data_IF_770491445221
#
_entry.id   IF_770491445221
#
_cell.length_a   1.000
_cell.length_b   1.000
_cell.length_c   1.000
_cell.angle_alpha   90.00
_cell.angle_beta   90.00
_cell.angle_gamma   90.00
#
_symmetry.space_group_name_H-M   'P 1'
#
loop_
_entity.id
_entity.type
_entity.pdbx_description
1 polymer ?
#
# COMPACT_ATOMS: atom_id res chain seq x y z
N UNK A 1 6.32 -8.60 -13.89
CA UNK A 1 5.74 -7.59 -13.69
C UNK A 1 4.18 -8.05 -13.91
N UNK A 2 4.05 -9.47 -14.20
CA UNK A 2 2.81 -9.71 -14.10
C UNK A 2 1.87 -10.15 -13.23
N UNK A 3 2.95 -10.23 -12.29
CA UNK A 3 2.95 -10.68 -10.83
C UNK A 3 2.24 -9.96 -10.01
N UNK A 4 2.92 -8.79 -10.38
CA UNK A 4 1.98 -7.56 -9.53
C UNK A 4 1.19 -6.40 -10.15
N UNK A 5 0.64 -6.52 -11.59
CA UNK A 5 -0.26 -6.03 -12.18
C UNK A 5 -1.79 -7.75 -11.54
N UNK A 6 -1.38 -8.14 -11.25
CA UNK A 6 -2.23 -9.73 -10.66
C UNK A 6 -2.61 -9.32 -9.34
N UNK A 7 -1.43 -8.85 -8.49
CA UNK A 7 -1.16 -8.81 -6.95
C UNK A 7 -2.66 -7.22 -6.40
N UNK A 8 -1.88 -6.11 -7.94
CA UNK A 8 -2.61 -4.81 -7.62
C UNK A 8 -4.45 -4.95 -8.44
N UNK A 9 -4.55 -5.72 -9.30
CA UNK A 9 -5.87 -5.90 -9.91
C UNK A 9 -6.84 -5.45 -8.89
N UNK A 10 -7.19 -6.38 -7.47
CA UNK A 10 -8.29 -6.48 -6.64
C UNK A 10 -8.36 -4.86 -5.93
N UNK A 11 -7.50 -4.19 -6.43
CA UNK A 11 -7.66 -2.41 -5.87
C UNK A 11 -8.51 -1.10 -6.54
N UNK A 12 -8.42 -1.87 -7.89
CA UNK A 12 -9.26 -1.56 -8.92
C UNK A 12 -8.67 -0.34 -9.34
N UNK A 13 -7.58 -0.18 -9.53
CA UNK A 13 -6.37 0.68 -9.61
C UNK A 13 -6.54 0.83 -11.25
N UNK A 14 -6.51 0.76 -12.35
CA UNK A 14 -6.41 0.70 -13.38
C UNK A 14 -5.08 -0.34 -13.77
N UNK A 15 -4.87 0.23 -15.10
CA UNK A 15 -3.46 -0.40 -15.25
C UNK A 15 -2.19 -0.05 -15.10
N UNK A 16 -1.24 -0.51 -14.78
CA UNK A 16 -0.08 -0.43 -14.26
C UNK A 16 0.62 0.17 -15.08
N UNK A 17 1.48 1.22 -14.87
CA UNK A 17 2.34 2.30 -15.97
C UNK A 17 3.65 1.96 -15.58
N UNK A 18 3.89 2.05 -14.46
CA UNK A 18 5.60 2.05 -13.55
C UNK A 18 5.53 1.49 -12.42
N UNK A 19 6.98 1.54 -12.00
CA UNK A 19 7.04 0.51 -10.61
C UNK A 19 8.30 0.52 -10.54
N UNK A 20 8.91 1.66 -9.13
CA UNK A 20 10.32 1.72 -8.91
C UNK A 20 10.42 1.46 -7.32
N UNK A 21 11.50 0.64 -7.46
CA UNK A 21 11.74 0.17 -5.70
C UNK A 21 12.26 1.58 -4.76
N UNK A 22 11.91 1.72 -3.81
CA UNK A 22 12.52 2.58 -2.34
C UNK A 22 13.76 1.75 -2.17
N UNK A 23 14.92 2.42 -2.04
CA UNK A 23 16.30 1.97 -1.40
C UNK A 23 16.43 2.85 0.18
N UNK A 24 15.58 2.59 0.96
CA UNK A 24 15.12 2.88 2.20
C UNK A 24 14.58 1.96 3.56
N UNK A 25 15.58 1.49 4.31
CA UNK A 25 15.59 0.79 5.08
C UNK A 25 15.54 -0.78 4.89
N UNK A 26 15.91 -1.47 6.30
CA UNK A 26 16.01 -3.06 6.36
C UNK A 26 14.73 -3.94 6.67
N UNK A 27 13.49 -2.96 6.47
CA UNK A 27 12.77 -4.01 7.36
C UNK A 27 11.37 -4.02 6.60
N UNK A 28 11.18 -3.46 5.72
CA UNK A 28 10.21 -3.32 4.58
C UNK A 28 10.60 -3.34 3.50
N UNK A 29 10.21 -3.38 2.28
CA UNK A 29 10.03 -2.99 0.56
C UNK A 29 9.21 -2.41 0.42
N UNK A 30 9.72 -1.20 -0.03
CA UNK A 30 8.85 -0.33 -0.60
C UNK A 30 8.67 -0.01 -1.92
N UNK A 31 7.59 -0.13 -3.01
CA UNK A 31 7.58 0.66 -3.89
C UNK A 31 7.52 2.01 -4.19
N UNK A 32 7.51 2.98 -5.29
CA UNK A 32 6.45 3.84 -6.05
C UNK A 32 5.90 2.99 -7.44
N UNK A 33 4.53 3.01 -7.11
CA UNK A 33 3.73 2.69 -8.23
C UNK A 33 2.83 3.38 -8.81
N UNK A 34 2.88 3.49 -10.48
CA UNK A 34 2.21 4.47 -11.02
C UNK A 34 1.15 3.35 -11.74
N UNK A 35 -0.42 3.75 -11.32
CA UNK A 35 -1.35 3.12 -11.91
C UNK A 35 -2.17 4.13 -13.46
N UNK A 36 -2.84 3.68 -13.98
CA UNK A 36 -4.20 4.03 -14.42
C UNK A 36 -4.26 5.80 -13.50
N UNK A 37 -4.87 5.18 -12.23
CA UNK A 37 -5.86 6.34 -11.58
C UNK A 37 -4.92 7.03 -9.96
N UNK A 38 -3.90 6.63 -10.28
CA UNK A 38 -2.91 7.58 -9.93
C UNK A 38 -1.36 7.14 -9.41
N UNK A 39 -1.04 7.49 -8.24
CA UNK A 39 0.20 7.49 -7.74
C UNK A 39 0.74 6.98 -6.26
N UNK A 40 0.81 5.53 -5.95
CA UNK A 40 0.84 4.97 -4.70
C UNK A 40 2.34 4.50 -4.66
N UNK A 41 1.86 3.73 -2.53
CA UNK A 41 3.43 3.35 -2.19
C UNK A 41 2.38 1.65 -1.98
N UNK A 42 3.25 0.99 -2.76
CA UNK A 42 3.26 -0.45 -2.10
C UNK A 42 4.36 -0.85 -0.76
N UNK A 43 3.84 -1.30 0.06
CA UNK A 43 4.90 -1.45 1.37
C UNK A 43 4.79 -3.45 1.32
N UNK A 44 6.13 -3.89 1.14
CA UNK A 44 5.56 -5.51 1.22
C UNK A 44 6.54 -5.17 3.29
N UNK A 45 5.59 -5.96 4.39
CA UNK A 45 6.16 -6.37 5.32
C UNK A 45 6.87 -7.38 5.53
N UNK A 46 8.11 -7.06 5.24
CA UNK A 46 9.02 -8.87 5.10
C UNK A 46 9.38 -9.04 7.04
N UNK A 47 9.41 -8.39 7.78
CA UNK A 47 9.52 -8.22 9.14
C UNK A 47 8.70 -7.13 10.12
N UNK A 48 8.06 -7.97 10.98
CA UNK A 48 7.36 -7.10 12.10
C UNK A 48 5.94 -8.02 12.70
N UNK A 49 5.66 -7.48 13.71
CA UNK A 49 4.56 -8.11 14.24
C UNK A 49 3.59 -7.67 13.25
N UNK A 50 3.03 -8.84 12.60
CA UNK A 50 2.05 -8.79 11.16
C UNK A 50 0.99 -8.99 12.34
N UNK A 51 0.51 -9.36 13.60
CA UNK A 51 -0.46 -9.16 14.23
C UNK A 51 -1.15 -8.01 14.81
N UNK A 52 0.18 -7.33 14.64
CA UNK A 52 -0.21 -5.74 15.21
C UNK A 52 -0.96 -5.00 13.68
N UNK A 53 -0.54 -5.22 12.80
CA UNK A 53 -0.97 -4.64 11.13
C UNK A 53 -2.64 -4.13 11.35
N UNK A 54 -3.17 -4.77 12.06
CA UNK A 54 -4.41 -4.00 12.13
C UNK A 54 -4.78 -3.29 13.06
N UNK A 55 -4.22 -2.58 14.29
CA UNK A 55 -3.90 -1.84 15.12
C UNK A 55 -3.13 -0.54 14.66
N UNK A 56 -2.14 -0.41 13.56
CA UNK A 56 -1.70 -0.04 12.67
C UNK A 56 -2.17 0.71 11.47
N UNK A 57 -3.63 0.02 10.79
CA UNK A 57 -4.44 0.27 9.34
C UNK A 57 -5.34 1.00 10.47
N UNK A 58 -5.76 0.85 11.53
CA UNK A 58 -6.57 1.78 12.10
C UNK A 58 -6.59 2.97 12.53
N UNK A 59 -4.93 3.07 13.53
CA UNK A 59 -4.30 4.17 13.77
C UNK A 59 -4.19 5.24 12.55
N UNK A 60 -3.82 4.72 11.58
CA UNK A 60 -3.41 5.68 10.32
C UNK A 60 -4.83 5.99 9.91
N UNK A 61 -5.98 5.46 9.13
CA UNK A 61 -7.09 5.83 8.94
C UNK A 61 -7.56 6.61 10.11
N UNK A 62 -7.67 6.92 11.17
CA UNK A 62 -8.18 7.94 12.62
C UNK A 62 -7.32 8.40 12.08
N UNK A 63 -6.12 8.96 12.28
CA UNK A 63 -5.53 10.45 11.45
C UNK A 63 -5.29 10.48 10.40
N UNK A 64 -6.17 9.86 9.60
CA UNK A 64 -6.41 10.24 8.13
C UNK A 64 -7.34 11.48 8.05
N UNK A 65 -8.45 10.79 8.75
CA UNK A 65 -9.72 10.96 8.76
C UNK A 65 -10.22 12.27 9.66
N UNK A 66 -8.88 12.92 10.46
CA UNK A 66 -8.65 14.06 11.14
C UNK A 66 -7.79 15.21 10.21
N UNK A 67 -7.94 14.51 8.98
CA UNK A 67 -6.89 15.48 8.26
C UNK A 67 -5.31 15.82 8.74
N UNK A 68 -4.68 14.69 9.24
CA UNK A 68 -3.34 14.78 9.31
C UNK A 68 -2.78 14.08 8.06
N UNK A 69 -1.74 15.09 7.40
CA UNK A 69 -0.49 14.51 6.49
C UNK A 69 0.23 13.11 6.84
N UNK A 70 -0.99 11.98 7.27
CA UNK A 70 -0.46 10.66 6.95
C UNK A 70 -0.68 9.43 5.87
N UNK A 71 0.16 8.70 5.99
CA UNK A 71 0.01 7.65 4.95
C UNK A 71 -1.71 6.71 5.29
N UNK A 72 -2.49 6.22 4.43
CA UNK A 72 -3.50 5.27 4.97
C UNK A 72 -3.50 3.95 4.11
N UNK A 73 -3.90 3.01 4.77
CA UNK A 73 -3.95 1.70 3.32
C UNK A 73 -5.27 1.88 2.62
N UNK A 74 -5.08 1.40 1.34
CA UNK A 74 -5.79 1.29 -0.04
C UNK A 74 -6.75 -0.09 0.50
N UNK A 75 -8.04 -0.04 0.59
CA UNK A 75 -8.79 -1.54 1.16
C UNK A 75 -8.94 -1.80 -0.57
N UNK A 76 -9.16 -3.44 -0.93
CA UNK A 76 -9.20 -3.68 -1.99
C UNK A 76 -10.99 -3.73 -2.11
N UNK A 77 -11.62 -4.53 -3.42
CA UNK A 77 -13.07 -4.24 -3.55
C UNK A 77 -13.49 -4.99 -2.96
N UNK A 78 -13.42 -5.90 -1.89
CA UNK A 78 -13.89 -6.82 -1.07
C UNK A 78 -13.87 -6.32 0.11
N UNK A 79 -12.94 -4.82 0.54
CA UNK A 79 -13.26 -4.50 1.93
C UNK A 79 -11.74 -4.71 2.61
N UNK A 80 -10.77 -5.39 2.02
CA UNK A 80 -9.59 -6.19 2.74
C UNK A 80 -8.77 -4.56 2.83
N UNK A 81 -7.71 -5.00 3.92
CA UNK A 81 -6.80 -3.86 4.24
C UNK A 81 -5.61 -4.49 4.39
#
# INVERSE_FOLDING_TARGET
>A
RPELEAFLAPYGLGQLRDFQGIAAGSENTNFFISMEKGEFVLTLVERGPVQEMPFFIELLDVLHEANLPVPYALRTTDGQA
#
